data_IF_455200131191
#
_entry.id   IF_455200131191
#
_cell.length_a   1.000
_cell.length_b   1.000
_cell.length_c   1.000
_cell.angle_alpha   90.00
_cell.angle_beta   90.00
_cell.angle_gamma   90.00
#
_symmetry.space_group_name_H-M   'P 1'
#
loop_
_entity.id
_entity.type
_entity.pdbx_description
1 polymer ?
#
# COMPACT_ATOMS: atom_id res chain seq x y z
N UNK A 1 71.16 7.88 22.06
CA UNK A 1 70.03 7.82 23.16
C UNK A 1 69.04 7.43 22.31
N UNK A 2 68.10 6.82 22.43
CA UNK A 2 66.98 6.18 23.05
C UNK A 2 65.67 7.07 22.86
N UNK A 3 65.00 7.00 22.47
CA UNK A 3 63.71 5.73 21.99
C UNK A 3 63.03 5.64 20.74
N UNK A 4 62.66 4.79 20.48
CA UNK A 4 61.36 4.73 19.36
C UNK A 4 60.17 4.48 20.24
N UNK A 5 59.21 5.03 19.92
CA UNK A 5 57.91 4.22 20.33
C UNK A 5 57.05 3.76 19.24
N UNK A 6 56.87 2.68 19.07
CA UNK A 6 55.87 1.59 18.09
C UNK A 6 54.54 1.89 17.98
N UNK A 7 53.68 1.23 16.97
CA UNK A 7 52.78 0.61 16.92
C UNK A 7 51.50 1.07 17.79
N UNK A 8 50.71 1.74 16.77
CA UNK A 8 48.96 1.77 17.05
C UNK A 8 48.32 0.78 15.98
N UNK A 9 48.16 -0.17 16.77
CA UNK A 9 47.24 -1.79 16.18
C UNK A 9 45.77 -0.86 15.58
N UNK A 10 45.71 -0.69 14.36
CA UNK A 10 43.95 -1.03 14.31
C UNK A 10 43.58 -2.13 14.72
N UNK A 11 42.64 -1.76 15.71
CA UNK A 11 41.23 -2.85 15.76
C UNK A 11 40.27 -2.57 14.47
N UNK A 12 40.43 -3.74 13.96
CA UNK A 12 39.19 -4.08 12.62
C UNK A 12 38.11 -4.40 13.75
N UNK A 13 37.12 -3.66 14.34
CA UNK A 13 36.00 -4.62 14.56
C UNK A 13 35.00 -5.15 13.65
N UNK A 14 34.88 -6.58 13.71
CA UNK A 14 33.94 -7.00 12.76
C UNK A 14 33.30 -6.51 12.75
N UNK A 15 32.13 -5.58 11.76
CA UNK A 15 31.11 -5.46 11.76
C UNK A 15 30.12 -6.76 11.41
N UNK A 16 29.45 -7.30 12.50
CA UNK A 16 28.43 -8.49 12.50
C UNK A 16 27.45 -8.12 11.49
N UNK A 17 27.41 -8.43 10.04
CA UNK A 17 26.19 -8.10 9.18
C UNK A 17 25.03 -9.58 10.19
N UNK A 18 24.28 -8.79 10.86
CA UNK A 18 23.28 -9.46 11.22
C UNK A 18 22.24 -9.45 9.59
N UNK A 19 22.13 -10.57 9.18
CA UNK A 19 20.96 -10.58 8.58
C UNK A 19 20.05 -11.20 9.49
N UNK A 20 19.15 -10.30 10.14
CA UNK A 20 17.82 -10.78 10.12
C UNK A 20 16.98 -10.62 9.55
N UNK A 21 16.40 -12.03 8.99
CA UNK A 21 15.19 -12.76 8.61
C UNK A 21 14.40 -11.58 9.22
N UNK A 22 13.90 -10.54 8.95
CA UNK A 22 12.72 -10.04 9.65
C UNK A 22 11.75 -10.95 9.12
N UNK A 23 10.81 -11.45 9.77
CA UNK A 23 9.38 -12.85 9.42
C UNK A 23 8.33 -11.38 8.86
N UNK A 24 8.28 -11.24 7.51
CA UNK A 24 7.20 -10.34 7.25
C UNK A 24 5.82 -10.77 7.83
N UNK A 25 5.17 -9.44 8.49
CA UNK A 25 4.05 -9.90 9.15
C UNK A 25 3.06 -9.52 8.29
N UNK A 26 2.15 -11.24 8.18
CA UNK A 26 1.23 -11.65 6.95
C UNK A 26 -0.10 -10.99 8.05
N UNK A 27 -0.81 -10.05 6.88
CA UNK A 27 -1.73 -9.54 7.36
C UNK A 27 -3.28 -10.38 6.84
N UNK A 28 -3.72 -11.10 7.44
CA UNK A 28 -4.60 -12.08 7.56
C UNK A 28 -6.00 -11.14 6.73
N UNK A 29 -6.16 -10.98 5.72
CA UNK A 29 -7.40 -10.62 5.08
C UNK A 29 -9.00 -11.80 4.56
N UNK A 30 -9.90 -11.96 5.05
CA UNK A 30 -11.04 -12.80 4.81
C UNK A 30 -10.17 -14.02 3.86
N UNK A 31 -9.40 -15.22 4.84
CA UNK A 31 -8.73 -16.28 4.44
C UNK A 31 -7.95 -16.47 3.47
N UNK A 32 -7.59 -15.08 2.91
CA UNK A 32 -6.63 -14.57 1.91
C UNK A 32 -5.34 -13.95 2.28
N UNK A 33 -4.14 -14.57 2.86
CA UNK A 33 -3.28 -13.69 3.21
C UNK A 33 -2.67 -12.88 2.78
N UNK A 34 -2.80 -11.47 2.47
CA UNK A 34 -2.00 -10.64 2.17
C UNK A 34 -0.68 -10.45 2.89
N UNK A 35 0.35 -10.57 2.02
CA UNK A 35 1.70 -10.06 3.00
C UNK A 35 1.84 -8.63 2.15
N UNK A 36 1.63 -7.98 3.64
CA UNK A 36 1.77 -6.88 3.87
C UNK A 36 3.22 -6.26 4.23
N UNK A 37 4.01 -5.91 3.71
CA UNK A 37 5.40 -5.42 4.26
C UNK A 37 5.25 -4.51 5.68
N UNK A 38 6.27 -4.63 6.45
CA UNK A 38 6.17 -4.00 7.87
C UNK A 38 6.01 -2.85 7.50
N UNK A 39 6.55 -2.16 6.90
CA UNK A 39 6.39 -1.21 6.22
C UNK A 39 4.86 -0.71 5.60
N UNK A 40 4.20 -1.47 5.27
CA UNK A 40 2.83 -1.26 4.59
C UNK A 40 2.13 -1.25 6.07
N UNK A 41 1.90 -2.24 6.63
CA UNK A 41 1.46 -2.02 8.22
C UNK A 41 1.14 -1.04 8.43
N UNK A 42 2.32 -0.19 9.41
CA UNK A 42 2.48 0.93 10.10
C UNK A 42 1.78 1.91 9.05
N UNK A 43 1.89 1.82 7.58
CA UNK A 43 0.95 2.68 6.75
C UNK A 43 -0.40 2.88 6.57
N UNK A 44 -0.90 1.41 6.56
CA UNK A 44 -2.50 0.94 6.59
C UNK A 44 -3.18 1.88 8.31
N UNK A 45 -2.12 1.10 9.50
CA UNK A 45 -2.98 1.37 10.41
C UNK A 45 -2.96 3.78 10.26
N UNK A 46 -1.44 3.86 10.26
CA UNK A 46 -1.67 5.49 9.95
C UNK A 46 -2.87 6.22 9.15
N UNK A 47 -2.87 5.31 8.34
CA UNK A 47 -3.91 6.07 7.51
C UNK A 47 -5.53 5.83 8.19
N UNK A 48 -6.04 4.88 8.83
CA UNK A 48 -6.86 4.94 9.35
C UNK A 48 -6.88 5.83 10.17
N UNK A 49 -6.19 6.03 11.43
CA UNK A 49 -6.00 7.12 12.36
C UNK A 49 -6.02 8.33 11.52
N UNK A 50 -5.73 8.45 10.80
CA UNK A 50 -5.89 9.95 9.55
C UNK A 50 -6.93 10.55 8.89
N UNK A 51 -7.79 9.26 8.78
CA UNK A 51 -9.26 9.05 8.18
C UNK A 51 -9.90 9.36 9.62
N UNK A 52 -10.10 8.11 10.59
CA UNK A 52 -10.80 8.93 11.77
C UNK A 52 -10.46 10.14 12.07
N UNK A 53 -9.68 10.90 12.05
CA UNK A 53 -9.45 12.16 12.75
C UNK A 53 -9.87 13.33 12.11
N UNK A 54 -9.86 13.27 10.77
CA UNK A 54 -10.28 13.74 9.82
C UNK A 54 -11.75 13.64 9.58
N UNK A 55 -12.50 12.82 9.86
CA UNK A 55 -13.70 12.54 9.60
C UNK A 55 -15.11 13.11 10.78
N UNK A 56 -14.30 13.36 11.93
CA UNK A 56 -14.75 13.26 13.11
C UNK A 56 -15.62 11.85 13.90
N UNK A 57 -15.10 11.04 12.88
CA UNK A 57 -15.77 9.80 13.08
C UNK A 57 -16.00 9.51 14.83
N UNK A 58 -16.90 9.18 14.83
CA UNK A 58 -17.39 8.55 16.42
C UNK A 58 -17.19 6.68 16.16
N UNK A 59 -17.10 6.26 15.44
CA UNK A 59 -16.83 4.70 14.86
C UNK A 59 -14.99 4.79 15.72
N UNK A 60 -15.31 3.17 16.74
CA UNK A 60 -13.64 3.18 17.31
C UNK A 60 -12.47 2.96 16.02
N UNK A 61 -11.48 3.22 16.85
CA UNK A 61 -10.09 2.70 15.56
C UNK A 61 -10.13 1.69 14.82
N UNK A 62 -10.37 0.40 16.40
CA UNK A 62 -10.30 -1.06 15.95
C UNK A 62 -11.30 -1.30 15.40
N UNK A 63 -12.96 -1.23 15.01
CA UNK A 63 -13.81 -1.43 14.12
C UNK A 63 -13.81 -0.73 12.95
N UNK A 64 -12.74 0.31 13.07
CA UNK A 64 -13.11 1.05 11.07
C UNK A 64 -11.69 0.31 10.58
N UNK A 65 -10.66 -0.29 11.45
CA UNK A 65 -8.94 -0.80 10.76
C UNK A 65 -9.97 -2.44 10.43
N UNK A 66 -10.75 -2.64 10.97
CA UNK A 66 -11.61 -4.22 10.70
C UNK A 66 -12.58 -3.36 9.63
N UNK A 67 -13.04 -2.84 9.34
CA UNK A 67 -14.06 -2.71 8.10
C UNK A 67 -13.55 -2.09 6.86
N UNK A 68 -11.87 -1.29 6.95
CA UNK A 68 -10.67 -1.26 6.29
C UNK A 68 -10.13 -2.07 5.74
N UNK A 69 -9.71 -3.22 6.27
CA UNK A 69 -9.17 -4.58 6.31
C UNK A 69 -10.31 -5.24 5.22
N UNK A 70 -11.56 -5.26 5.45
CA UNK A 70 -12.61 -5.97 4.55
C UNK A 70 -12.82 -5.07 3.56
N UNK A 71 -12.88 -4.09 3.28
CA UNK A 71 -12.68 -3.45 2.19
C UNK A 71 -11.45 -3.47 1.55
N UNK A 72 -10.31 -3.49 1.63
CA UNK A 72 -8.82 -3.79 1.13
C UNK A 72 -9.51 -5.10 0.57
N UNK A 73 -9.65 -6.50 1.11
CA UNK A 73 -9.98 -7.93 0.97
C UNK A 73 -10.80 -7.88 -0.48
N UNK A 74 -11.95 -7.07 0.03
CA UNK A 74 -12.40 -6.51 -1.24
C UNK A 74 -11.92 -6.14 -2.65
N UNK A 75 -11.78 -5.43 -2.69
CA UNK A 75 -10.23 -4.63 -3.73
C UNK A 75 -9.26 -5.51 -4.22
N UNK A 76 -8.67 -6.43 -3.34
CA UNK A 76 -7.71 -7.74 -3.77
C UNK A 76 -8.94 -8.84 -4.48
N UNK A 77 -9.79 -9.37 -4.02
CA UNK A 77 -10.56 -10.16 -4.91
C UNK A 77 -10.79 -9.67 -5.58
N UNK A 78 -11.24 -8.65 -5.90
CA UNK A 78 -11.85 -8.04 -7.63
C UNK A 78 -10.53 -7.92 -8.48
N UNK A 79 -9.35 -7.72 -7.69
CA UNK A 79 -8.29 -7.52 -8.54
C UNK A 79 -7.54 -8.58 -9.26
N UNK A 80 -7.66 -9.79 -8.61
CA UNK A 80 -7.04 -11.27 -8.89
C UNK A 80 -8.23 -11.32 -9.94
N UNK A 81 -9.55 -11.53 -10.23
CA UNK A 81 -10.64 -11.56 -11.14
C UNK A 81 -10.67 -11.07 -12.38
N UNK A 82 -9.65 -9.78 -12.30
CA UNK A 82 -9.78 -8.50 -13.05
C UNK A 82 -7.73 -8.36 -13.24
N UNK A 83 -7.32 -9.30 -13.21
CA UNK A 83 -5.86 -9.56 -13.04
C UNK A 83 -5.72 -9.27 -14.60
N UNK A 84 -6.27 -9.53 -16.00
CA UNK A 84 -5.37 -9.20 -16.90
C UNK A 84 -5.71 -7.65 -17.77
N UNK A 85 -6.07 -7.07 -16.69
CA UNK A 85 -6.75 -5.21 -16.99
C UNK A 85 -6.05 -5.06 -15.75
N UNK A 86 -5.40 -5.48 -14.64
CA UNK A 86 -5.20 -4.58 -13.66
C UNK A 86 -3.40 -5.25 -13.29
N UNK A 87 -2.98 -4.13 -13.59
CA UNK A 87 -1.40 -4.32 -13.02
C UNK A 87 -0.57 -4.76 -11.57
N UNK A 88 -1.63 -3.28 -11.27
CA UNK A 88 -1.52 -3.17 -9.70
C UNK A 88 -2.36 -2.39 -8.48
N UNK A 89 -2.63 -2.82 -7.14
CA UNK A 89 -3.45 -1.66 -6.88
C UNK A 89 -2.36 -1.34 -5.85
N UNK A 90 -3.12 0.10 -5.20
CA UNK A 90 -2.39 0.90 -4.31
C UNK A 90 -3.80 1.72 -3.80
N UNK A 91 -3.53 1.75 -2.52
CA UNK A 91 -4.21 2.51 -0.85
C UNK A 91 -3.64 3.66 -0.57
N UNK A 92 -4.43 4.87 -0.78
CA UNK A 92 -3.95 6.35 0.06
C UNK A 92 -5.00 6.75 0.58
N UNK A 93 -5.00 6.86 1.94
CA UNK A 93 -5.55 8.22 2.37
C UNK A 93 -5.36 9.61 2.18
N UNK A 94 -6.06 10.45 1.88
CA UNK A 94 -5.80 11.64 1.76
C UNK A 94 -7.49 12.24 2.33
N UNK A 95 -7.14 13.16 2.83
CA UNK A 95 -8.29 14.37 3.54
C UNK A 95 -9.45 13.74 4.01
N UNK A 96 -9.30 12.46 4.72
CA UNK A 96 -10.48 12.08 5.21
C UNK A 96 -11.06 10.93 4.40
N UNK A 97 -10.43 10.83 3.05
CA UNK A 97 -10.80 10.26 1.92
C UNK A 97 -10.00 8.73 1.49
N UNK A 98 -10.51 7.88 1.47
CA UNK A 98 -10.09 6.13 1.09
C UNK A 98 -9.81 6.35 -0.42
N UNK A 99 -8.62 6.52 -1.06
CA UNK A 99 -8.89 6.44 -2.60
C UNK A 99 -7.85 4.65 -2.77
N UNK A 100 -8.46 4.08 -3.58
CA UNK A 100 -7.81 2.90 -4.16
C UNK A 100 -7.72 3.36 -5.56
N UNK A 101 -6.34 2.80 -6.10
CA UNK A 101 -5.78 3.63 -7.02
C UNK A 101 -5.47 1.85 -8.10
N UNK A 102 -6.32 1.87 -9.06
CA UNK A 102 -6.20 0.84 -9.66
C UNK A 102 -5.22 1.01 -10.68
N UNK A 103 -3.72 0.52 -11.14
CA UNK A 103 -3.37 0.88 -12.48
C UNK A 103 -3.32 -0.29 -12.93
N UNK A 104 -3.29 0.36 -14.42
CA UNK A 104 -4.11 -0.72 -15.09
C UNK A 104 -3.00 -1.35 -16.24
N UNK A 105 -3.17 -2.62 -17.24
CA UNK A 105 -1.89 -2.90 -18.17
C UNK A 105 -1.99 -2.15 -18.95
N UNK A 106 -2.94 -1.30 -19.39
CA UNK A 106 -3.12 -0.32 -20.81
C UNK A 106 -1.90 0.74 -19.76
N UNK A 107 -2.24 1.36 -21.45
CA UNK A 107 -1.53 2.55 -21.45
C UNK A 107 -2.49 4.15 -21.92
N UNK A 108 -3.47 3.48 -21.27
CA UNK A 108 -4.77 4.02 -21.84
C UNK A 108 -5.99 4.17 -21.09
N UNK A 109 -6.63 4.89 -20.54
CA UNK A 109 -7.94 4.92 -19.82
C UNK A 109 -9.04 3.66 -21.14
N UNK A 110 -9.71 3.07 -19.94
CA UNK A 110 -10.56 2.19 -19.93
C UNK A 110 -12.08 2.90 -19.82
N UNK A 111 -13.14 3.01 -20.28
CA UNK A 111 -14.20 3.16 -20.41
C UNK A 111 -14.92 2.21 -19.43
N UNK A 112 -14.73 1.28 -20.00
CA UNK A 112 -15.86 0.08 -19.49
C UNK A 112 -14.99 -0.19 -17.88
N UNK A 113 -13.75 0.09 -18.15
CA UNK A 113 -13.16 -0.52 -16.46
C UNK A 113 -13.53 0.58 -15.74
N UNK A 114 -13.52 2.01 -15.85
CA UNK A 114 -14.00 2.80 -15.28
C UNK A 114 -15.49 2.49 -14.69
N UNK A 115 -16.64 2.02 -15.60
CA UNK A 115 -17.63 1.17 -14.80
C UNK A 115 -17.47 0.81 -13.66
N UNK A 116 -17.33 -0.49 -14.23
CA UNK A 116 -16.47 -1.37 -13.40
C UNK A 116 -16.24 -1.41 -12.07
N UNK A 117 -15.32 -0.27 -12.05
CA UNK A 117 -14.99 -0.17 -11.04
C UNK A 117 -15.36 1.65 -9.91
N UNK A 118 -16.67 1.76 -10.76
CA UNK A 118 -17.63 2.63 -10.43
C UNK A 118 -18.66 1.62 -9.20
N UNK A 119 -18.39 0.76 -9.77
CA UNK A 119 -19.88 -0.35 -9.08
C UNK A 119 -18.71 -0.69 -8.25
N UNK A 120 -17.66 -1.55 -8.31
CA UNK A 120 -16.49 -1.47 -7.10
C UNK A 120 -16.58 -0.79 -5.65
N UNK A 121 -16.58 0.65 -6.38
CA UNK A 121 -16.82 1.84 -5.11
C UNK A 121 -18.38 1.74 -4.41
N UNK A 122 -18.91 1.42 -5.15
CA UNK A 122 -20.55 1.14 -4.87
C UNK A 122 -20.90 0.19 -3.43
N UNK A 123 -19.81 -1.05 -4.40
CA UNK A 123 -19.98 -1.96 -3.25
C UNK A 123 -18.98 -1.92 -2.21
N UNK A 124 -18.24 -1.15 -2.20
CA UNK A 124 -17.28 -1.15 -0.73
C UNK A 124 -18.57 0.06 0.53
N UNK A 125 -18.64 0.86 -0.40
CA UNK A 125 -19.53 1.97 0.65
C UNK A 125 -20.56 1.53 0.91
N UNK A 126 -21.26 0.29 0.20
CA UNK A 126 -22.45 -0.39 0.79
C UNK A 126 -21.94 -1.52 2.30
N UNK A 127 -21.05 -2.02 1.62
CA UNK A 127 -20.79 -3.58 2.29
C UNK A 127 -20.13 -3.38 3.83
N UNK A 128 -19.57 -2.32 4.06
CA UNK A 128 -18.00 -1.84 4.72
C UNK A 128 -18.80 -0.63 5.47
N UNK A 129 -18.31 -0.31 6.91
CA UNK A 129 -18.91 0.63 7.58
C UNK A 129 -17.96 1.87 8.12
N UNK A 130 -17.08 2.39 6.87
CA UNK A 130 -16.27 3.10 7.07
C UNK A 130 -16.53 4.61 7.77
N UNK A 131 -17.73 4.86 8.15
CA UNK A 131 -18.24 6.36 8.42
C UNK A 131 -18.03 6.95 7.42
N UNK A 132 -17.94 8.33 7.63
CA UNK A 132 -18.29 9.54 6.77
C UNK A 132 -16.66 9.35 5.77
N UNK A 133 -15.69 8.59 5.74
CA UNK A 133 -14.79 8.31 4.86
C UNK A 133 -15.21 7.78 3.54
N UNK A 134 -15.02 8.89 2.59
CA UNK A 134 -15.24 8.79 1.09
C UNK A 134 -14.67 7.95 0.90
N UNK A 135 -15.07 6.99 -0.12
CA UNK A 135 -14.71 5.79 -0.76
C UNK A 135 -14.41 6.12 -2.17
N UNK A 136 -12.76 6.21 -2.74
CA UNK A 136 -13.04 6.31 -4.43
C UNK A 136 -11.95 4.89 -4.93
N UNK A 137 -12.98 4.54 -6.33
CA UNK A 137 -11.70 3.56 -6.62
C UNK A 137 -11.67 4.24 -8.32
N UNK A 138 -10.26 4.13 -8.37
CA UNK A 138 -9.90 5.08 -9.91
C UNK A 138 -8.79 4.55 -10.77
N UNK A 139 -9.20 4.45 -12.20
CA UNK A 139 -8.21 3.39 -12.61
C UNK A 139 -6.59 5.07 -12.85
N UNK A 140 -5.86 3.95 -12.69
CA UNK A 140 -4.72 5.07 -13.39
C UNK A 140 -4.06 4.40 -14.63
N UNK A 141 -3.74 4.84 -16.19
CA UNK A 141 -3.28 4.46 -17.09
C UNK A 141 -1.56 3.98 -16.67
N UNK A 142 -0.90 2.74 -16.77
CA UNK A 142 0.33 2.31 -16.51
C UNK A 142 1.43 3.49 -16.88
N UNK A 143 1.44 4.66 -17.89
CA UNK A 143 1.66 5.99 -18.06
C UNK A 143 1.82 6.92 -16.98
N UNK A 144 1.11 6.61 -16.30
CA UNK A 144 0.63 7.80 -15.72
C UNK A 144 0.89 7.73 -13.96
N UNK A 145 0.91 6.13 -14.04
CA UNK A 145 0.62 5.90 -12.08
C UNK A 145 1.67 6.87 -11.32
N UNK A 146 2.95 7.19 -11.50
CA UNK A 146 3.61 8.48 -10.55
C UNK A 146 3.48 9.42 -10.23
N UNK A 147 2.17 10.23 -11.33
CA UNK A 147 1.56 11.45 -10.91
C UNK A 147 0.37 11.53 -9.59
N UNK A 148 0.14 10.16 -9.12
CA UNK A 148 -1.09 9.33 -8.95
C UNK A 148 -0.48 8.92 -7.29
N UNK A 149 0.39 7.93 -7.11
CA UNK A 149 0.62 7.32 -5.97
C UNK A 149 2.36 7.76 -6.02
N UNK A 150 2.34 8.26 -4.57
CA UNK A 150 3.99 8.17 -3.70
C UNK A 150 3.70 6.97 -3.48
N UNK A 151 4.88 5.63 -3.81
CA UNK A 151 5.31 4.76 -3.33
C UNK A 151 5.46 4.74 -1.67
N UNK A 152 5.80 5.95 -1.09
CA UNK A 152 6.45 6.09 0.22
C UNK A 152 5.22 5.70 0.77
N UNK A 153 4.36 6.60 0.85
CA UNK A 153 2.59 6.90 1.40
C UNK A 153 1.51 5.80 0.89
N UNK A 154 1.70 4.96 0.32
CA UNK A 154 0.95 4.50 -0.10
C UNK A 154 1.02 3.14 0.29
N UNK A 155 -0.01 2.04 0.46
CA UNK A 155 -0.16 1.12 0.97
C UNK A 155 -0.78 -0.10 -0.27
N UNK A 156 0.44 -0.94 -1.19
CA UNK A 156 -0.01 -2.23 -2.36
C UNK A 156 -0.75 -3.04 -1.52
N UNK A 157 -1.65 -3.24 -2.12
CA UNK A 157 -2.89 -4.27 -2.28
C UNK A 157 -2.83 -5.64 -2.95
N UNK A 158 -2.57 -5.58 -4.40
CA UNK A 158 -2.44 -6.14 -5.51
C UNK A 158 -1.20 -5.90 -6.20
N UNK A 159 -0.95 -7.24 -6.95
CA UNK A 159 -0.12 -7.00 -8.16
C UNK A 159 1.48 -6.66 -7.09
N UNK A 160 2.95 -6.32 -8.34
CA UNK A 160 4.19 -5.99 -8.61
C UNK A 160 4.58 -5.08 -7.97
N UNK A 161 5.19 -4.79 -7.20
CA UNK A 161 5.34 -2.73 -7.11
C UNK A 161 5.84 -2.80 -8.20
N UNK A 162 5.35 -1.28 -9.05
CA UNK A 162 6.09 -0.51 -10.16
C UNK A 162 7.45 -0.29 -9.99
N UNK A 163 8.20 -0.94 -10.26
CA UNK A 163 9.12 -0.40 -10.71
C UNK A 163 9.86 0.38 -12.20
N UNK A 164 10.78 1.62 -11.74
CA UNK A 164 11.08 2.33 -12.77
C UNK A 164 11.75 1.11 -14.11
N UNK A 165 10.84 0.71 -15.53
CA UNK A 165 11.61 0.68 -16.61
C UNK A 165 12.99 1.75 -16.24
N UNK A 166 13.87 0.76 -16.54
CA UNK A 166 15.32 1.85 -16.15
C UNK A 166 15.44 2.77 -17.61
N UNK A 167 15.00 3.77 -17.74
CA UNK A 167 14.36 4.44 -19.01
C UNK A 167 15.59 4.31 -19.56
N UNK A 168 15.91 3.90 -20.92
CA UNK A 168 16.45 4.33 -21.94
C UNK A 168 16.55 5.85 -22.35
N UNK A 169 17.83 5.87 -21.84
CA UNK A 169 18.35 7.47 -21.96
C UNK A 169 18.60 7.56 -23.71
#
# INVERSE_FOLDING_TARGET
MLKSYAGTEDLEVPVAKRSTTRSVPKIHVCDQSVVMDPGDEDRFVRSGKQVIAACQNEIGLELFLEELKGAVGACLEWCNENSERISSCYFVSCGGKLNFFMVTTSGSFDFDLADALTELSGRIVTGYNLGEAGVEVLQIPLSEWRRFIDPNSSVRVFGDALRESPDQG
#
